data_IF_589600258694
#
_entry.id   IF_589600258694
#
_cell.length_a   1.000
_cell.length_b   1.000
_cell.length_c   1.000
_cell.angle_alpha   90.00
_cell.angle_beta   90.00
_cell.angle_gamma   90.00
#
_symmetry.space_group_name_H-M   'P 1'
#
loop_
_entity.id
_entity.type
_entity.pdbx_description
1 polymer ?
#
# COMPACT_ATOMS: atom_id res chain seq x y z
N UNK A 1 -11.23 -71.17 -30.04
CA UNK A 1 -10.33 -69.71 -29.66
C UNK A 1 -10.80 -69.17 -28.34
N UNK A 2 -9.38 -69.49 -27.76
CA UNK A 2 -9.81 -69.59 -25.85
C UNK A 2 -8.74 -68.48 -25.15
N UNK A 3 -8.67 -67.79 -24.20
CA UNK A 3 -9.73 -68.07 -22.96
C UNK A 3 -9.91 -66.99 -21.89
N UNK A 4 -10.89 -66.34 -21.01
CA UNK A 4 -10.44 -65.78 -20.52
C UNK A 4 -10.54 -66.10 -19.04
N UNK A 5 -10.55 -65.18 -17.92
CA UNK A 5 -10.55 -63.94 -17.27
C UNK A 5 -9.75 -63.84 -16.68
N UNK A 6 -9.07 -62.55 -15.67
CA UNK A 6 -8.67 -62.31 -14.58
C UNK A 6 -8.77 -60.65 -14.25
N UNK A 7 -8.86 -60.69 -12.60
CA UNK A 7 -8.01 -59.02 -11.77
C UNK A 7 -8.00 -57.95 -12.04
N UNK A 8 -7.85 -56.73 -11.88
CA UNK A 8 -8.18 -56.62 -10.35
C UNK A 8 -7.34 -55.21 -9.79
N UNK A 9 -7.37 -54.53 -8.73
CA UNK A 9 -6.45 -53.25 -7.96
C UNK A 9 -6.71 -52.26 -8.95
N UNK A 10 -7.98 -51.05 -8.21
CA UNK A 10 -7.79 -50.61 -6.74
C UNK A 10 -6.78 -50.36 -6.25
N UNK A 11 -6.21 -49.15 -7.03
CA UNK A 11 -5.05 -48.41 -5.97
C UNK A 11 -6.42 -46.87 -4.96
N UNK A 12 -6.13 -47.12 -4.02
CA UNK A 12 -6.73 -46.26 -3.01
C UNK A 12 -5.78 -45.33 -2.55
N UNK A 13 -6.23 -44.31 -2.05
CA UNK A 13 -5.00 -43.39 -1.17
C UNK A 13 -3.79 -42.69 -2.83
N UNK A 14 -4.01 -41.33 -2.71
CA UNK A 14 -3.52 -40.38 -1.88
C UNK A 14 -3.75 -38.86 -1.07
N UNK A 15 -3.71 -38.72 -0.04
CA UNK A 15 -4.68 -37.47 0.55
C UNK A 15 -3.80 -36.32 0.21
N UNK A 16 -3.75 -35.40 -0.65
CA UNK A 16 -3.84 -33.90 -0.81
C UNK A 16 -4.91 -33.42 -1.10
N UNK A 17 -5.59 -32.86 -0.11
CA UNK A 17 -6.23 -31.58 -0.44
C UNK A 17 -5.22 -30.23 0.06
N UNK A 18 -4.81 -29.80 -0.97
CA UNK A 18 -4.48 -28.69 -0.96
C UNK A 18 -5.45 -27.82 -0.85
N UNK A 19 -5.93 -27.74 0.09
CA UNK A 19 -6.60 -25.93 0.32
C UNK A 19 -5.79 -25.30 -0.16
N UNK A 20 -5.94 -25.07 -1.28
CA UNK A 20 -5.25 -23.46 -1.99
C UNK A 20 -6.59 -22.90 -1.20
N UNK A 21 -5.61 -22.10 -0.12
CA UNK A 21 -6.42 -20.61 0.63
C UNK A 21 -5.80 -19.46 -0.75
N UNK A 22 -6.89 -19.29 -1.54
CA UNK A 22 -6.41 -18.03 -1.98
C UNK A 22 -7.40 -17.32 -1.69
N UNK A 23 -6.16 -16.50 -0.92
CA UNK A 23 -5.91 -15.26 -0.77
C UNK A 23 -6.21 -14.43 -1.06
N UNK A 24 -7.80 -13.56 -0.92
CA UNK A 24 -8.05 -12.80 -1.98
C UNK A 24 -7.36 -11.91 -1.78
N UNK A 25 -6.72 -11.42 -3.15
CA UNK A 25 -5.60 -9.84 -2.80
C UNK A 25 -6.75 -8.89 -2.47
N UNK A 26 -6.34 -8.31 -1.44
CA UNK A 26 -6.78 -6.85 -0.76
C UNK A 26 -7.38 -6.19 -1.59
N UNK A 27 -8.66 -5.82 -2.23
CA UNK A 27 -8.75 -4.61 -2.95
C UNK A 27 -8.15 -3.74 -2.59
N UNK A 28 -7.40 -3.10 -3.90
CA UNK A 28 -6.31 -2.38 -4.37
C UNK A 28 -7.19 -0.90 -3.33
N UNK A 29 -6.80 -0.34 -2.49
CA UNK A 29 -6.90 0.94 -2.09
C UNK A 29 -6.55 1.60 -3.23
N UNK A 30 -7.48 2.37 -4.03
CA UNK A 30 -7.03 3.36 -5.04
C UNK A 30 -6.81 5.07 -4.58
N UNK A 31 -5.54 4.94 -4.45
CA UNK A 31 -4.63 6.02 -4.61
C UNK A 31 -5.65 7.75 -5.72
N UNK A 32 -5.89 8.58 -5.01
CA UNK A 32 -6.31 9.23 -6.33
C UNK A 32 -6.47 11.14 -5.25
N UNK A 33 -6.42 12.44 -6.29
CA UNK A 33 -6.41 13.61 -5.42
C UNK A 33 -7.90 13.67 -5.13
N UNK A 34 -9.09 13.15 -5.02
CA UNK A 34 -10.30 13.52 -4.74
C UNK A 34 -10.32 12.49 -3.45
N UNK A 35 -9.46 11.32 -3.44
CA UNK A 35 -9.51 10.65 -1.95
C UNK A 35 -8.34 10.64 -0.77
N UNK A 36 -8.26 12.05 -0.51
CA UNK A 36 -6.66 12.16 -0.61
C UNK A 36 -6.69 11.25 1.30
N UNK A 37 -7.55 11.17 1.82
CA UNK A 37 -7.65 10.37 3.38
C UNK A 37 -7.36 9.26 3.38
N UNK A 38 -7.40 8.08 2.14
CA UNK A 38 -6.74 7.07 1.27
C UNK A 38 -5.23 6.76 1.34
N UNK A 39 -5.18 8.20 0.81
CA UNK A 39 -3.45 8.34 0.49
C UNK A 39 -2.01 7.04 1.56
N UNK A 40 -2.64 7.39 2.29
CA UNK A 40 -1.40 6.53 3.84
C UNK A 40 -2.20 5.00 3.60
N UNK A 41 -3.67 4.96 3.91
CA UNK A 41 -3.57 3.61 3.26
C UNK A 41 -3.66 2.89 1.81
N UNK A 42 -3.47 3.23 0.97
CA UNK A 42 -2.91 3.22 -0.23
C UNK A 42 -1.33 2.51 -0.32
N UNK A 43 -1.07 3.78 0.23
CA UNK A 43 0.68 3.22 0.22
C UNK A 43 0.91 2.00 1.14
N UNK A 44 0.30 1.91 2.20
CA UNK A 44 0.80 1.17 2.92
C UNK A 44 -0.08 -0.79 2.38
N UNK A 45 -1.31 -0.58 1.65
CA UNK A 45 -1.84 -1.53 1.18
C UNK A 45 -1.10 -2.11 -0.14
N UNK A 46 -0.25 -0.96 -0.75
CA UNK A 46 0.87 -1.38 -1.56
C UNK A 46 2.01 -2.46 -1.18
N UNK A 47 2.82 -1.69 -0.33
CA UNK A 47 3.89 -2.87 0.98
C UNK A 47 3.32 -3.69 1.32
N UNK A 48 2.01 -3.80 1.95
CA UNK A 48 1.61 -5.03 2.94
C UNK A 48 0.96 -6.26 1.24
N UNK A 49 1.07 -5.51 0.50
CA UNK A 49 0.44 -6.69 -0.85
C UNK A 49 1.64 -6.98 -1.40
N UNK A 50 3.32 -6.90 -0.73
CA UNK A 50 4.47 -7.23 -0.87
C UNK A 50 5.22 -6.48 -2.57
N UNK A 51 4.45 -5.15 -2.92
CA UNK A 51 4.76 -4.66 -3.74
C UNK A 51 6.54 -4.12 -3.51
N UNK A 52 6.94 -3.46 -4.42
CA UNK A 52 8.23 -2.71 -3.92
C UNK A 52 8.09 -1.76 -4.22
N UNK A 53 7.18 -0.82 -5.30
CA UNK A 53 7.16 0.08 -5.10
C UNK A 53 6.01 0.92 -5.27
N UNK A 54 4.95 1.72 -5.19
CA UNK A 54 4.02 2.21 -5.38
C UNK A 54 4.37 3.47 -6.41
N UNK A 55 2.97 4.11 -7.16
CA UNK A 55 2.82 5.61 -7.74
C UNK A 55 1.68 6.30 -7.05
N UNK A 56 1.95 8.01 -6.52
CA UNK A 56 0.88 8.17 -6.47
C UNK A 56 0.72 8.54 -7.51
N UNK A 57 -0.97 8.78 -8.19
CA UNK A 57 -1.41 9.82 -9.15
C UNK A 57 -1.01 11.49 -9.01
N UNK A 58 -0.17 11.84 -10.06
CA UNK A 58 -0.71 13.20 -10.16
C UNK A 58 -1.73 14.08 -9.64
N UNK A 59 -1.50 15.51 -9.08
CA UNK A 59 -3.01 16.21 -8.67
C UNK A 59 -2.49 16.64 -7.01
N UNK A 60 -3.37 17.38 -6.78
CA UNK A 60 -3.44 17.92 -5.68
C UNK A 60 -4.30 17.41 -4.52
N UNK A 61 -3.54 16.58 -3.64
CA UNK A 61 -4.13 16.00 -2.36
C UNK A 61 -4.05 16.91 -1.13
N UNK A 62 -5.62 17.25 -0.45
CA UNK A 62 -6.08 18.12 0.30
C UNK A 62 -5.88 17.07 1.69
N UNK A 63 -4.23 16.69 2.30
CA UNK A 63 -4.23 15.91 3.07
C UNK A 63 -4.52 16.10 4.18
N UNK A 64 -5.48 15.21 4.85
CA UNK A 64 -6.25 15.75 6.11
C UNK A 64 -4.84 14.96 7.27
N UNK A 65 -5.05 15.55 8.58
CA UNK A 65 -4.30 15.15 9.63
C UNK A 65 -5.09 14.06 10.07
N UNK A 66 -3.83 12.62 10.90
CA UNK A 66 -4.65 11.44 11.24
C UNK A 66 -5.11 11.52 12.47
N UNK A 67 -5.75 10.97 13.30
CA UNK A 67 -6.54 11.90 14.46
C UNK A 67 -5.79 11.80 15.68
N UNK A 68 -4.51 11.51 15.80
CA UNK A 68 -3.59 12.60 16.51
C UNK A 68 -2.17 12.32 16.10
N UNK A 69 -2.09 12.15 14.93
CA UNK A 69 -0.49 11.80 14.42
C UNK A 69 0.04 12.87 13.23
N UNK A 70 0.91 12.44 12.44
CA UNK A 70 1.08 13.63 11.44
C UNK A 70 -0.01 13.69 9.79
N UNK A 71 0.16 14.21 8.99
CA UNK A 71 -0.82 13.89 7.92
C UNK A 71 -0.23 12.47 6.98
N UNK A 72 0.75 12.47 6.97
CA UNK A 72 1.68 11.05 6.66
C UNK A 72 2.41 10.40 7.63
N UNK A 73 1.61 9.18 8.07
CA UNK A 73 2.72 8.21 9.13
C UNK A 73 3.36 6.82 8.28
N UNK A 74 4.57 6.75 7.50
CA UNK A 74 5.17 5.72 7.34
C UNK A 74 6.38 4.81 8.31
N UNK A 75 5.71 4.01 8.70
CA UNK A 75 6.26 2.88 10.06
C UNK A 75 6.46 1.66 9.29
N UNK A 76 8.10 1.02 9.54
CA UNK A 76 8.92 -0.20 9.40
C UNK A 76 8.52 -0.68 7.73
N UNK A 77 8.71 0.42 7.20
CA UNK A 77 8.70 0.19 5.82
C UNK A 77 10.42 -0.37 4.99
N UNK A 78 10.50 -1.23 4.11
CA UNK A 78 12.34 -1.70 3.99
C UNK A 78 12.15 -2.01 2.54
N UNK A 79 13.15 -1.48 1.69
CA UNK A 79 13.46 -1.31 0.27
C UNK A 79 11.90 -0.89 -0.44
N UNK A 80 11.25 0.35 -0.48
CA UNK A 80 10.56 0.52 -0.59
C UNK A 80 9.67 1.87 -1.42
N UNK A 81 9.63 1.99 -2.72
CA UNK A 81 9.97 3.35 -3.49
C UNK A 81 8.07 3.92 -3.94
N UNK A 82 7.89 5.31 -2.83
CA UNK A 82 7.32 5.80 -3.08
C UNK A 82 7.39 7.10 -4.50
N UNK A 83 6.62 6.74 -5.56
CA UNK A 83 6.90 7.77 -6.94
C UNK A 83 5.40 8.62 -6.80
N UNK A 84 5.79 10.05 -6.08
CA UNK A 84 4.45 10.57 -6.35
C UNK A 84 5.25 12.01 -7.16
N UNK A 85 5.71 11.72 -8.26
CA UNK A 85 5.97 12.78 -9.37
C UNK A 85 4.55 13.30 -9.81
N UNK A 86 5.05 14.63 -9.55
CA UNK A 86 3.71 15.83 -9.97
C UNK A 86 2.12 15.61 -9.19
N UNK A 87 2.73 14.81 -8.07
CA UNK A 87 1.58 15.40 -6.75
C UNK A 87 1.90 16.21 -5.71
N UNK A 88 0.86 16.81 -5.62
CA UNK A 88 1.22 18.44 -4.67
C UNK A 88 0.05 17.69 -3.11
N UNK A 89 1.30 17.57 -2.21
CA UNK A 89 0.52 17.13 -0.58
C UNK A 89 0.09 18.76 0.10
N UNK A 90 -1.25 18.84 0.06
CA UNK A 90 -1.77 20.48 0.97
C UNK A 90 -1.72 20.01 2.42
N UNK A 91 -0.53 19.58 3.30
CA UNK A 91 -1.09 19.57 5.00
C UNK A 91 -2.47 20.40 5.46
N UNK A 92 -3.28 20.31 5.81
CA UNK A 92 -4.47 20.85 6.25
C UNK A 92 -3.97 21.54 8.02
N UNK A 93 -3.26 20.87 8.64
CA UNK A 93 -3.16 21.67 9.74
C UNK A 93 -1.42 21.84 10.47
N UNK A 94 -1.28 22.94 10.46
CA UNK A 94 0.41 23.70 10.69
C UNK A 94 0.74 23.02 12.13
N UNK A 95 0.26 22.54 13.08
CA UNK A 95 0.59 22.00 14.24
C UNK A 95 1.11 20.39 14.23
N UNK A 96 0.36 19.60 12.93
CA UNK A 96 1.04 18.15 13.11
C UNK A 96 2.51 18.25 11.82
N UNK A 97 3.07 17.30 12.26
CA UNK A 97 4.15 16.83 10.99
C UNK A 97 3.60 16.55 9.75
N UNK A 98 4.30 16.65 8.59
CA UNK A 98 3.58 16.59 7.06
C UNK A 98 3.75 14.97 6.84
N UNK A 99 4.87 14.74 6.93
CA UNK A 99 5.24 13.21 6.42
C UNK A 99 6.26 12.55 7.21
N UNK A 100 6.39 11.21 8.40
CA UNK A 100 6.85 11.00 9.10
C UNK A 100 7.29 9.49 8.89
N UNK A 101 8.78 9.16 9.13
CA UNK A 101 9.48 7.94 8.28
C UNK A 101 9.95 7.59 10.00
N UNK A 102 9.38 6.12 10.22
CA UNK A 102 9.68 5.32 11.62
C UNK A 102 10.27 4.55 11.35
N UNK A 103 11.13 3.77 11.49
CA UNK A 103 12.14 2.51 11.46
C UNK A 103 12.36 1.73 9.94
N UNK A 104 12.40 3.13 8.78
CA UNK A 104 12.38 2.54 7.83
C UNK A 104 14.24 2.66 7.22
N UNK A 105 13.94 1.23 6.69
CA UNK A 105 15.21 1.29 6.04
C UNK A 105 15.19 0.49 4.57
N UNK A 106 15.78 1.82 3.66
CA UNK A 106 16.11 1.98 2.30
C UNK A 106 14.44 2.32 1.71
N UNK A 107 14.08 2.66 2.13
CA UNK A 107 12.56 3.45 1.68
C UNK A 107 13.13 4.80 0.78
N UNK A 108 12.68 5.36 -0.33
CA UNK A 108 12.67 6.46 -1.29
C UNK A 108 11.12 6.88 -1.54
N UNK A 109 11.81 8.11 -1.23
CA UNK A 109 10.30 8.61 -1.41
C UNK A 109 10.38 10.24 -2.59
N UNK A 110 10.30 10.24 -3.59
CA UNK A 110 10.39 11.25 -4.57
C UNK A 110 9.44 11.96 -5.68
N UNK A 111 9.33 13.01 -5.94
CA UNK A 111 8.73 13.92 -7.01
C UNK A 111 7.28 14.56 -6.94
N UNK A 112 7.25 14.74 -5.27
CA UNK A 112 6.01 15.34 -4.62
C UNK A 112 6.47 16.72 -4.09
N UNK A 113 5.67 17.75 -4.12
CA UNK A 113 5.47 18.53 -3.59
C UNK A 113 4.62 19.23 -2.47
N UNK A 114 5.69 19.42 -1.07
CA UNK A 114 4.92 19.20 0.34
C UNK A 114 4.67 21.03 0.38
N UNK A 115 3.48 21.27 1.04
CA UNK A 115 3.06 22.34 1.28
C UNK A 115 2.20 22.14 2.58
N UNK A 116 2.33 23.62 3.29
CA UNK A 116 0.66 23.47 4.46
C UNK A 116 0.36 24.34 3.88
N UNK A 117 -1.39 24.22 3.97
CA UNK A 117 -2.61 24.94 3.50
C UNK A 117 -2.32 26.38 3.99
N UNK A 118 -2.12 26.53 5.50
CA UNK A 118 -1.61 27.66 5.98
C UNK A 118 -0.22 27.90 6.38
N UNK A 119 0.43 29.28 6.06
CA UNK A 119 1.71 29.52 6.29
C UNK A 119 1.79 29.78 7.83
N UNK A 120 3.07 28.91 8.52
CA UNK A 120 3.46 29.20 10.00
C UNK A 120 3.77 30.28 10.46
N UNK A 121 3.96 31.23 9.65
CA UNK A 121 4.40 32.79 9.63
C UNK A 121 3.59 33.50 8.89
N UNK A 122 3.72 35.12 9.56
CA UNK A 122 2.69 36.15 8.07
C UNK A 122 4.63 36.90 7.89
N UNK A 123 4.16 37.28 6.28
CA UNK A 123 5.42 38.40 6.27
C UNK A 123 4.55 39.88 6.53
N UNK A 124 5.15 40.68 6.40
CA UNK A 124 5.10 42.50 6.33
C UNK A 124 5.81 42.65 5.20
#
# INVERSE_FOLDING_TARGET
MEIPPRLAILVHVCRAVCFLLASSPGAAVAISPGHAELLQQGILAAYEAGQRSVVVPAGVYQVPRQANGPHLDLENLTNFEIDATGATFVFQDVTALGVNFVNCDKVTFQGATLYYATTPFSRA
#
